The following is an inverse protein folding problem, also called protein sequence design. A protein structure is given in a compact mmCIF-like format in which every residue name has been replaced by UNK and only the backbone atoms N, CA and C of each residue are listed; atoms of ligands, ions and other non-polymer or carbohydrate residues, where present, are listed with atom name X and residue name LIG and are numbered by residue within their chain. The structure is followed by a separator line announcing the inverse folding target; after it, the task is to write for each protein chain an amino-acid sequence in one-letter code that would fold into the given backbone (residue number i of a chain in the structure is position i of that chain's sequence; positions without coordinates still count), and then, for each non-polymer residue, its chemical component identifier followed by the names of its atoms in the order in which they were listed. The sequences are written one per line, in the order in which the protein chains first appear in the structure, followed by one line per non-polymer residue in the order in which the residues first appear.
data_IF_241250646881
#
_entry.id   IF_241250646881
#
_cell.length_a   1.000
_cell.length_b   1.000
_cell.length_c   1.000
_cell.angle_alpha   90.00
_cell.angle_beta   90.00
_cell.angle_gamma   90.00
#
_symmetry.space_group_name_H-M   'P 1'
#
loop_
_entity.id
_entity.type
_entity.pdbx_description
1 polymer ?
#
# COMPACT_ATOMS: atom_id res chain seq x y z
N UNK A 1 -1.32 14.69 -9.00
CA UNK A 1 -0.75 13.89 -7.91
C UNK A 1 0.57 13.05 -8.05
N UNK A 2 1.40 13.34 -7.58
CA UNK A 2 2.69 12.39 -7.61
C UNK A 2 1.57 11.14 -7.08
N UNK A 3 2.16 10.29 -7.23
CA UNK A 3 2.22 8.33 -6.70
C UNK A 3 2.26 8.47 -5.34
N UNK A 4 3.29 9.08 -4.63
CA UNK A 4 3.31 9.35 -3.87
C UNK A 4 2.48 9.87 -2.84
N UNK A 5 2.25 11.02 -3.50
CA UNK A 5 0.87 11.84 -2.37
C UNK A 5 -0.27 11.08 -2.52
N UNK A 6 -0.39 10.44 -3.65
CA UNK A 6 -1.76 9.41 -3.69
C UNK A 6 -1.87 8.60 -2.45
N UNK A 7 -0.79 8.27 -2.75
CA UNK A 7 -0.04 6.46 -1.40
C UNK A 7 -0.29 7.24 0.19
N UNK A 8 0.03 8.53 0.73
CA UNK A 8 -0.02 9.20 1.73
C UNK A 8 -1.24 9.12 2.17
N UNK A 9 -2.10 9.56 0.85
CA UNK A 9 -3.41 10.39 1.61
C UNK A 9 -4.07 9.20 1.46
N UNK A 10 -4.35 8.52 0.67
CA UNK A 10 -4.97 7.18 1.17
C UNK A 10 -4.04 6.20 2.44
N UNK A 11 -3.14 6.33 3.22
CA UNK A 11 -2.93 5.85 4.09
C UNK A 11 -3.17 7.20 5.60
N UNK A 12 -2.99 8.37 5.06
CA UNK A 12 -3.72 8.89 6.25
C UNK A 12 -5.02 9.04 6.50
N UNK A 13 -6.32 8.76 5.06
CA UNK A 13 -7.46 8.45 5.29
C UNK A 13 -7.87 7.29 5.67
N UNK A 14 -6.96 6.29 6.40
CA UNK A 14 -6.68 4.67 6.07
C UNK A 14 -7.87 4.58 5.26
N UNK A 15 -7.84 4.73 3.63
CA UNK A 15 -8.99 4.12 2.28
C UNK A 15 -8.22 2.92 1.52
N UNK A 16 -8.35 1.78 1.66
CA UNK A 16 -7.60 1.00 1.19
C UNK A 16 -8.01 0.96 -0.49
N UNK A 17 -9.00 1.15 -0.93
CA UNK A 17 -9.22 0.87 -1.80
C UNK A 17 -8.41 2.40 -2.69
N UNK A 18 -8.08 3.77 -2.37
CA UNK A 18 -7.63 4.02 -2.76
C UNK A 18 -6.58 3.97 -3.06
N UNK A 19 -5.61 3.41 -2.14
CA UNK A 19 -4.15 2.45 -2.19
C UNK A 19 -4.22 1.73 -3.43
N UNK A 20 -4.91 0.60 -3.00
CA UNK A 20 -4.76 -0.62 -4.07
C UNK A 20 -5.47 -0.38 -5.72
N UNK A 21 -5.79 0.65 -6.05
CA UNK A 21 -6.42 1.00 -6.95
C UNK A 21 -5.31 1.64 -8.14
N UNK A 22 -3.69 2.02 -7.34
CA UNK A 22 -2.70 2.02 -7.69
C UNK A 22 -1.74 0.80 -8.36
N UNK A 23 -2.51 -0.51 -8.09
CA UNK A 23 -1.87 -1.55 -8.29
C UNK A 23 -2.66 -2.07 -9.74
N UNK A 24 -1.76 -2.54 -10.93
CA UNK A 24 -1.71 -3.04 -12.00
C UNK A 24 -2.22 -4.51 -11.60
N UNK A 25 -2.86 -4.91 -12.79
CA UNK A 25 -3.98 -6.20 -12.69
C UNK A 25 -2.59 -7.45 -12.68
N UNK A 26 -1.25 -7.10 -12.98
CA UNK A 26 -0.80 -8.22 -12.64
C UNK A 26 0.58 -8.24 -11.34
N UNK A 27 -0.06 -7.17 -10.03
CA UNK A 27 0.52 -6.78 -9.46
C UNK A 27 1.08 -7.98 -8.62
N UNK A 28 2.63 -7.95 -8.43
CA UNK A 28 3.12 -9.07 -7.25
C UNK A 28 3.97 -8.64 -6.16
N UNK A 29 3.63 -8.67 -4.87
CA UNK A 29 4.41 -8.46 -3.64
C UNK A 29 5.09 -9.28 -3.45
N UNK A 30 6.11 -9.22 -3.44
CA UNK A 30 7.34 -10.18 -1.94
C UNK A 30 7.70 -9.96 -1.16
N UNK A 31 7.19 -10.65 -0.17
CA UNK A 31 7.74 -9.82 1.33
C UNK A 31 9.07 -10.28 1.61
N UNK A 32 10.07 -9.27 1.83
CA UNK A 32 11.72 -9.68 1.95
C UNK A 32 11.76 -10.31 3.33
N UNK A 33 11.17 -10.30 4.39
CA UNK A 33 11.32 -11.24 5.90
C UNK A 33 11.05 -12.95 4.97
N UNK A 34 10.29 -13.06 4.34
CA UNK A 34 9.96 -14.76 4.58
C UNK A 34 10.13 -14.87 2.52
N UNK A 35 10.18 -14.42 2.07
CA UNK A 35 10.53 -14.68 0.42
C UNK A 35 8.47 -14.65 -0.01
N UNK A 36 8.05 -14.98 0.64
CA UNK A 36 5.96 -14.75 0.33
C UNK A 36 5.76 -14.07 -0.61
N UNK A 37 5.42 -15.00 -2.03
CA UNK A 37 4.63 -14.11 -2.61
C UNK A 37 3.03 -14.00 -2.67
N UNK A 38 2.90 -12.60 -2.87
CA UNK A 38 1.25 -12.50 -2.82
C UNK A 38 0.79 -11.82 -4.44
N UNK A 39 -0.01 -12.77 -4.74
CA UNK A 39 -0.72 -11.59 -5.91
C UNK A 39 -1.82 -9.93 -5.49
N UNK A 40 -2.25 -9.43 -6.35
CA UNK A 40 -2.79 -8.45 -6.46
C UNK A 40 -4.32 -8.50 -5.12
N UNK A 41 -4.88 -9.78 -5.44
CA UNK A 41 -5.94 -9.82 -4.70
C UNK A 41 -5.74 -10.11 -3.11
N UNK A 42 -4.80 -10.79 -2.93
CA UNK A 42 -4.42 -11.29 -1.79
C UNK A 42 -3.87 -10.19 -1.28
N UNK A 43 -3.29 -8.79 -1.32
CA UNK A 43 -2.59 -7.23 -1.46
C UNK A 43 -3.70 -6.98 -1.30
N UNK A 44 -4.77 -6.75 -1.96
CA UNK A 44 -6.02 -5.93 -1.65
C UNK A 44 -6.52 -6.05 -0.26
N UNK A 45 -6.98 -7.46 0.05
CA UNK A 45 -7.35 -7.63 1.26
C UNK A 45 -6.87 -7.67 2.45
N UNK A 46 -5.14 -7.82 2.54
CA UNK A 46 -4.02 -7.38 3.33
C UNK A 46 -3.90 -6.00 3.64
N UNK A 47 -4.54 -5.03 2.84
CA UNK A 47 -4.45 -3.74 2.69
C UNK A 47 -5.75 -3.23 3.76
N UNK A 48 -6.65 -3.96 3.10
CA UNK A 48 -8.13 -3.68 3.57
C UNK A 48 -7.80 -4.26 5.19
N UNK A 49 -7.70 -4.95 5.73
CA UNK A 49 -7.17 -5.60 7.27
C UNK A 49 -6.23 -4.48 7.83
N UNK A 50 -5.31 -4.12 7.04
CA UNK A 50 -4.14 -3.36 7.77
C UNK A 50 -5.00 -1.86 8.20
N UNK A 51 -5.46 -1.62 6.80
CA UNK A 51 -6.01 0.34 7.31
C UNK A 51 -7.74 -0.31 8.07
N UNK A 52 -8.05 -0.79 8.19
CA UNK A 52 -9.08 -1.41 9.16
C UNK A 52 -8.99 -1.32 10.55
N UNK A 53 -7.09 -2.02 11.39
CA UNK A 53 -6.86 -1.95 12.63
C UNK A 53 -6.01 -0.51 12.91
N UNK A 54 -6.69 -0.40 13.47
CA UNK A 54 -6.66 0.94 14.42
C UNK A 54 -4.64 1.41 15.00
N UNK A 55 -4.46 -0.43 15.50
CA UNK A 55 -2.94 -0.41 16.23
C UNK A 55 -2.46 -0.53 14.88
N UNK A 56 -2.38 -0.34 13.63
CA UNK A 56 -1.51 -0.37 12.64
C UNK A 56 -1.25 0.84 12.48
N UNK A 57 -0.18 1.92 13.00
CA UNK A 57 0.30 3.45 12.80
C UNK A 57 1.45 3.43 12.31
N UNK A 58 1.70 4.09 11.07
CA UNK A 58 2.67 4.59 10.43
C UNK A 58 3.71 5.83 11.13
N UNK A 59 4.56 6.32 11.23
CA UNK A 59 5.37 6.99 11.29
C UNK A 59 6.36 7.58 10.31
N UNK A 60 6.74 8.47 10.18
CA UNK A 60 8.13 9.01 9.24
C UNK A 60 7.97 8.43 7.77
N UNK A 61 7.13 7.97 7.48
CA UNK A 61 6.92 7.90 5.90
C UNK A 61 7.62 8.98 4.97
N UNK A 62 7.99 8.46 4.17
CA UNK A 62 8.67 9.47 3.33
C UNK A 62 8.86 9.11 1.90
N UNK A 63 9.10 9.62 0.79
CA UNK A 63 9.41 9.15 -0.45
C UNK A 63 10.88 9.30 -0.60
N UNK A 64 11.47 7.85 -1.14
CA UNK A 64 13.02 7.99 -1.12
C UNK A 64 13.09 8.53 -2.56
N UNK A 65 12.16 7.84 -3.60
CA UNK A 65 12.43 7.99 -5.12
C UNK A 65 10.90 8.25 -5.82
N UNK A 66 10.45 9.17 -6.93
CA UNK A 66 9.98 9.27 -7.84
C UNK A 66 10.16 9.69 -8.92
N UNK A 67 10.07 9.04 -10.60
CA UNK A 67 10.29 9.96 -11.23
C UNK A 67 9.52 10.90 -11.91
N UNK A 68 9.71 12.38 -12.32
CA UNK A 68 9.18 13.63 -12.88
C UNK A 68 8.14 13.26 -13.89
#
# INVERSE_FOLDING_TARGET
MALYDKLAEALEKRDPSMYTDAFHDDYEFIRHQTGTSMDREQMVEMMKMMMANEKVVIRNARCVYEND
#
